data_IF_558260804562
#
_entry.id   IF_558260804562
#
_cell.length_a   1.000
_cell.length_b   1.000
_cell.length_c   1.000
_cell.angle_alpha   90.00
_cell.angle_beta   90.00
_cell.angle_gamma   90.00
#
_symmetry.space_group_name_H-M   'P 1'
#
loop_
_entity.id
_entity.type
_entity.pdbx_description
1 polymer ?
#
# COMPACT_ATOMS: atom_id res chain seq x y z
N UNK A 1 -7.34 28.60 6.12
CA UNK A 1 -7.08 28.86 4.36
C UNK A 1 -7.66 27.01 3.85
N UNK A 2 -8.75 27.34 3.05
CA UNK A 2 -8.92 26.10 2.41
C UNK A 2 -9.24 24.77 3.18
N UNK A 3 -10.71 25.14 3.12
CA UNK A 3 -11.80 23.85 3.65
C UNK A 3 -11.93 23.71 1.66
N UNK A 4 -11.13 23.24 1.22
CA UNK A 4 -12.09 22.47 -0.03
C UNK A 4 -12.81 21.43 0.09
N UNK A 5 -14.09 21.73 0.12
CA UNK A 5 -15.47 20.91 -0.04
C UNK A 5 -14.59 19.81 -0.96
N UNK A 6 -14.75 18.94 -0.60
CA UNK A 6 -13.96 17.72 -1.32
C UNK A 6 -15.89 17.56 -2.12
N UNK A 7 -15.68 17.72 -3.73
CA UNK A 7 -17.24 17.85 -4.36
C UNK A 7 -17.97 16.50 -4.05
N UNK A 8 -18.76 15.92 -3.51
CA UNK A 8 -19.58 14.50 -3.84
C UNK A 8 -19.39 14.36 -5.08
N UNK A 9 -18.29 13.72 -5.35
CA UNK A 9 -18.16 13.30 -7.12
C UNK A 9 -18.79 11.71 -6.74
N UNK A 10 -20.10 10.90 -7.04
CA UNK A 10 -20.58 9.92 -6.85
C UNK A 10 -19.37 8.98 -7.33
N UNK A 11 -18.34 8.33 -6.31
CA UNK A 11 -17.67 7.24 -6.66
C UNK A 11 -18.41 5.88 -6.89
N UNK A 12 -19.08 5.45 -7.89
CA UNK A 12 -19.61 3.99 -7.85
C UNK A 12 -18.14 2.84 -8.11
N UNK A 13 -17.73 2.61 -7.14
CA UNK A 13 -17.09 1.73 -6.86
C UNK A 13 -17.43 0.36 -6.00
N UNK A 14 -17.76 -0.55 -6.28
CA UNK A 14 -18.84 -1.60 -5.50
C UNK A 14 -17.81 -3.07 -5.49
N UNK A 15 -17.86 -3.35 -4.33
CA UNK A 15 -17.59 -4.64 -3.96
C UNK A 15 -17.78 -5.45 -2.58
N UNK A 16 -17.84 -6.74 -2.44
CA UNK A 16 -17.75 -7.38 -0.97
C UNK A 16 -16.70 -7.21 -0.27
N UNK A 17 -15.05 -6.84 -0.61
CA UNK A 17 -14.28 -6.00 -0.03
C UNK A 17 -13.05 -5.34 -0.20
N UNK A 18 -13.20 -4.06 0.38
CA UNK A 18 -12.45 -3.09 0.17
C UNK A 18 -11.71 -2.78 0.74
N UNK A 19 -10.06 -2.62 0.27
CA UNK A 19 -8.89 -2.47 1.45
C UNK A 19 -8.52 -0.49 0.68
N UNK A 20 -8.17 -0.03 1.19
CA UNK A 20 -7.17 1.53 1.47
C UNK A 20 -6.34 1.59 2.44
N UNK A 21 -5.15 2.57 1.59
CA UNK A 21 -4.02 2.46 2.11
C UNK A 21 -3.91 3.87 2.28
N UNK A 22 -3.45 5.13 3.01
CA UNK A 22 -2.96 6.16 2.91
C UNK A 22 -1.79 6.60 3.95
N UNK A 23 -0.48 6.21 3.23
CA UNK A 23 0.48 5.99 4.09
C UNK A 23 1.59 7.60 4.04
N UNK A 24 2.30 7.76 4.98
CA UNK A 24 3.75 8.55 4.60
C UNK A 24 4.68 7.61 4.62
N UNK A 25 5.18 8.37 3.55
CA UNK A 25 6.47 6.96 3.37
C UNK A 25 7.65 7.03 3.86
N UNK A 26 7.83 6.13 4.73
CA UNK A 26 8.32 6.17 6.36
C UNK A 26 10.00 5.33 5.54
N UNK A 27 9.94 4.12 4.98
CA UNK A 27 10.93 3.43 4.10
C UNK A 27 11.08 3.06 2.21
N UNK A 28 11.89 2.97 1.48
CA UNK A 28 11.67 2.90 0.35
C UNK A 28 11.53 4.46 -0.04
N UNK A 29 11.55 4.26 -1.79
CA UNK A 29 11.48 5.37 -2.71
C UNK A 29 9.98 5.96 -2.36
N UNK A 30 9.56 7.40 -2.92
CA UNK A 30 8.30 7.74 -3.09
C UNK A 30 7.74 7.21 -4.46
N UNK A 31 7.67 5.63 -4.71
CA UNK A 31 7.20 5.33 -6.49
C UNK A 31 5.97 4.21 -6.29
N UNK A 32 5.19 4.25 -7.02
CA UNK A 32 3.61 3.78 -7.18
C UNK A 32 4.42 2.11 -6.37
N UNK A 33 4.77 1.12 -6.66
CA UNK A 33 5.61 -0.14 -6.73
C UNK A 33 5.69 -0.18 -5.06
N UNK A 34 5.57 0.98 -4.19
CA UNK A 34 5.78 0.76 -2.83
C UNK A 34 4.35 1.43 -2.15
N UNK A 35 3.51 1.49 -3.00
CA UNK A 35 2.07 2.31 -2.48
C UNK A 35 1.25 0.72 -2.17
N UNK A 36 0.40 0.79 -1.02
CA UNK A 36 -0.20 -0.11 -0.93
C UNK A 36 -2.17 -0.35 -1.60
N UNK A 37 -3.02 -1.25 -1.27
CA UNK A 37 -2.34 -2.82 -1.01
C UNK A 37 -1.71 -3.44 -2.20
N UNK A 38 -0.43 -4.27 -1.39
CA UNK A 38 0.13 -5.36 -2.90
C UNK A 38 -0.99 -6.62 -2.80
N UNK A 39 -0.72 -6.65 -3.96
CA UNK A 39 -1.66 -7.66 -4.81
C UNK A 39 -1.23 -8.81 -5.37
N UNK A 40 -1.33 -10.18 -4.99
CA UNK A 40 -0.58 -11.44 -5.08
C UNK A 40 -1.42 -12.78 -5.56
N UNK A 41 -2.04 -12.39 -6.63
CA UNK A 41 -3.10 -14.03 -7.27
C UNK A 41 -4.11 -13.31 -6.53
N UNK A 42 -4.99 -14.37 -5.55
CA UNK A 42 -5.95 -13.48 -4.81
C UNK A 42 -6.09 -13.05 -3.59
N UNK A 43 -5.02 -12.57 -2.95
CA UNK A 43 -4.62 -11.80 -1.79
C UNK A 43 -4.27 -10.49 -1.81
N UNK A 44 -4.57 -9.51 -1.22
CA UNK A 44 -4.57 -8.11 -1.00
C UNK A 44 -3.94 -8.27 0.51
N UNK A 45 -3.09 -7.32 0.25
CA UNK A 45 -1.96 -6.99 1.76
C UNK A 45 -1.82 -5.20 1.73
N UNK A 46 -2.15 -5.01 3.11
CA UNK A 46 -1.49 -3.88 3.28
C UNK A 46 -1.01 -3.88 4.61
N UNK A 47 -0.33 -2.89 5.06
CA UNK A 47 0.37 -2.91 6.37
C UNK A 47 0.89 -1.87 6.88
N UNK A 48 1.00 -0.99 8.20
CA UNK A 48 1.06 0.03 9.03
C UNK A 48 1.63 0.31 9.53
N UNK A 49 3.10 0.07 9.30
CA UNK A 49 4.17 0.81 10.76
C UNK A 49 5.67 0.39 9.47
N UNK A 50 6.74 0.31 10.25
CA UNK A 50 7.55 0.18 9.93
C UNK A 50 8.11 -1.00 10.26
N UNK A 51 8.69 -1.93 9.47
CA UNK A 51 9.48 -3.37 10.18
C UNK A 51 11.14 -3.14 9.84
N UNK A 52 11.86 -3.12 10.90
CA UNK A 52 13.25 -3.23 10.82
C UNK A 52 13.78 -4.34 10.70
N UNK A 53 14.67 -4.80 9.82
CA UNK A 53 15.64 -5.23 9.88
C UNK A 53 14.90 -6.73 8.61
N UNK A 54 13.81 -6.34 7.91
CA UNK A 54 13.17 -6.86 7.39
C UNK A 54 14.09 -7.60 6.10
N UNK A 55 15.39 -6.94 5.85
CA UNK A 55 16.28 -7.81 5.00
C UNK A 55 16.84 -9.00 5.03
N UNK A 56 16.70 -9.28 6.44
CA UNK A 56 17.55 -10.49 7.00
C UNK A 56 16.93 -11.78 6.91
N UNK A 57 15.28 -11.85 6.55
CA UNK A 57 14.27 -12.80 6.13
C UNK A 57 14.46 -12.65 4.58
N UNK A 58 15.14 -13.72 4.19
CA UNK A 58 15.22 -14.50 3.09
C UNK A 58 13.65 -14.82 1.72
N UNK A 59 13.90 -14.13 0.90
CA UNK A 59 12.61 -14.55 0.10
C UNK A 59 13.15 -15.85 -0.78
N UNK A 60 11.55 -16.64 -0.78
CA UNK A 60 11.96 -18.33 -1.16
C UNK A 60 10.82 -17.83 -2.30
N UNK A 61 9.68 -17.74 -2.53
CA UNK A 61 8.63 -18.11 -3.86
C UNK A 61 8.27 -16.94 -4.15
N UNK A 62 8.61 -15.68 -3.78
CA UNK A 62 7.41 -14.77 -4.08
C UNK A 62 8.68 -13.34 -3.77
N UNK A 63 8.52 -12.54 -4.93
CA UNK A 63 9.88 -11.38 -4.27
C UNK A 63 9.17 -9.77 -4.77
N UNK A 64 9.83 -9.25 -3.77
CA UNK A 64 9.26 -7.46 -4.19
C UNK A 64 9.32 -6.77 -5.58
N UNK A 65 8.35 -5.97 -5.99
CA UNK A 65 8.33 -4.93 -7.10
C UNK A 65 8.84 -3.79 -6.49
N UNK A 66 8.76 -3.32 -5.61
CA UNK A 66 9.27 -2.15 -4.83
C UNK A 66 10.32 -2.48 -3.65
N UNK A 67 10.83 -0.84 -2.95
CA UNK A 67 11.95 -1.31 -2.23
C UNK A 67 11.39 -0.83 -0.62
N UNK A 68 10.36 -0.99 -0.92
CA UNK A 68 9.74 -0.53 0.65
C UNK A 68 10.09 -1.85 2.07
N UNK A 69 9.46 -1.68 2.63
CA UNK A 69 9.80 -2.81 4.16
C UNK A 69 8.31 -3.31 4.25
N UNK A 70 7.33 -2.52 3.68
CA UNK A 70 5.86 -3.52 3.50
C UNK A 70 6.04 -5.04 2.33
#
# INVERSE_FOLDING_TARGET
>A
MLNQNIAQKEFNLRSKIIIGHVQLASCGKKIHRNTHPFVREKWSFAHNGTVIDIKNFPLNNFYTEGDTDS
#
